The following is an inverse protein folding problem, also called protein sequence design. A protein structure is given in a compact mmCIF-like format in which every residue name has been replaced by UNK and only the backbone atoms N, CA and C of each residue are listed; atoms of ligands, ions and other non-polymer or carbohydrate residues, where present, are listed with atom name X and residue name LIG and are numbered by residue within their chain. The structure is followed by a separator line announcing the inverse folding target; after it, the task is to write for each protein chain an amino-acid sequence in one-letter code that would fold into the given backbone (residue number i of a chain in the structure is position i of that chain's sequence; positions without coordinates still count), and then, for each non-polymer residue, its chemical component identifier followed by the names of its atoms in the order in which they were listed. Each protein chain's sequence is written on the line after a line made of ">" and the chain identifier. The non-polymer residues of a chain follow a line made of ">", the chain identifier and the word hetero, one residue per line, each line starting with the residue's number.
data_IF_393223253724
#
_entry.id   IF_393223253724
#
_cell.length_a   1.000
_cell.length_b   1.000
_cell.length_c   1.000
_cell.angle_alpha   90.00
_cell.angle_beta   90.00
_cell.angle_gamma   90.00
#
_symmetry.space_group_name_H-M   'P 1'
#
loop_
_entity.id
_entity.type
_entity.pdbx_description
1 polymer ?
2 polymer ?
3 polymer ?
4 non-polymer ?
5 non-polymer ?
6 non-polymer ?
7 water ?
#
# COMPACT_ATOMS: atom_id res chain seq x y z
N UNK A 1 9.20 -19.44 -0.32
CA UNK A 1 7.90 -18.92 0.08
C UNK A 1 7.13 -18.67 -1.18
N UNK A 2 5.87 -18.29 -1.00
CA UNK A 2 5.00 -17.95 -2.09
C UNK A 2 5.35 -16.53 -2.59
N UNK A 3 4.93 -16.16 -3.82
CA UNK A 3 5.21 -14.83 -4.37
C UNK A 3 3.99 -14.33 -5.18
N UNK A 4 3.89 -13.01 -5.32
CA UNK A 4 2.86 -12.38 -6.12
C UNK A 4 3.41 -11.31 -7.10
N UNK A 5 2.71 -11.14 -8.22
CA UNK A 5 2.83 -9.94 -9.04
C UNK A 5 1.46 -9.26 -9.13
N UNK A 6 1.41 -7.99 -8.84
CA UNK A 6 0.14 -7.24 -8.85
C UNK A 6 0.37 -5.90 -9.61
N UNK A 7 -0.65 -5.51 -10.41
CA UNK A 7 -0.72 -4.19 -11.03
C UNK A 7 -1.98 -3.48 -10.50
N UNK A 8 -1.81 -2.20 -10.18
CA UNK A 8 -2.79 -1.39 -9.52
C UNK A 8 -2.97 -0.16 -10.41
N UNK A 9 -4.24 0.17 -10.72
CA UNK A 9 -4.57 1.29 -11.56
C UNK A 9 -5.62 2.16 -10.92
N UNK A 10 -5.45 3.48 -10.96
CA UNK A 10 -6.36 4.47 -10.36
C UNK A 10 -6.59 5.59 -11.36
N UNK A 11 -7.84 5.80 -11.72
CA UNK A 11 -8.25 6.90 -12.63
C UNK A 11 -9.24 7.77 -11.89
N UNK A 12 -9.01 9.09 -11.87
CA UNK A 12 -9.79 10.05 -11.11
C UNK A 12 -10.29 11.16 -12.00
N UNK A 13 -11.61 11.28 -12.13
CA UNK A 13 -12.19 12.36 -12.98
C UNK A 13 -12.04 13.76 -12.35
N UNK A 14 -11.94 14.76 -13.23
CA UNK A 14 -11.67 16.11 -12.86
C UNK A 14 -12.68 17.06 -13.53
N UNK A 15 -13.88 17.17 -12.96
CA UNK A 15 -14.93 18.04 -13.54
C UNK A 15 -14.48 19.44 -13.78
N UNK A 16 -14.78 19.95 -14.98
CA UNK A 16 -14.32 21.27 -15.35
C UNK A 16 -12.82 21.52 -15.47
N UNK A 17 -12.01 20.45 -15.40
CA UNK A 17 -10.56 20.53 -15.25
C UNK A 17 -9.84 19.54 -16.16
N UNK A 18 -10.47 19.13 -17.26
CA UNK A 18 -9.81 18.30 -18.23
C UNK A 18 -9.73 16.83 -18.01
N UNK A 19 -8.67 16.21 -18.50
CA UNK A 19 -8.46 14.80 -18.53
C UNK A 19 -8.22 14.15 -17.09
N UNK A 20 -8.67 12.93 -16.85
CA UNK A 20 -8.50 12.29 -15.53
C UNK A 20 -7.05 12.11 -15.15
N UNK A 21 -6.76 12.18 -13.85
CA UNK A 21 -5.46 11.72 -13.32
C UNK A 21 -5.43 10.23 -13.41
N UNK A 22 -4.33 9.68 -13.97
CA UNK A 22 -4.12 8.27 -14.04
C UNK A 22 -2.76 7.83 -13.49
N UNK A 23 -2.78 6.84 -12.58
CA UNK A 23 -1.54 6.33 -11.96
C UNK A 23 -1.60 4.83 -11.93
N UNK A 24 -0.54 4.21 -12.47
CA UNK A 24 -0.44 2.76 -12.51
C UNK A 24 0.88 2.37 -11.82
N UNK A 25 0.82 1.34 -10.97
CA UNK A 25 2.04 0.81 -10.33
C UNK A 25 2.03 -0.68 -10.42
N UNK A 26 3.25 -1.23 -10.52
CA UNK A 26 3.45 -2.68 -10.55
C UNK A 26 4.33 -3.09 -9.36
N UNK A 27 3.96 -4.19 -8.67
CA UNK A 27 4.68 -4.78 -7.56
C UNK A 27 5.02 -6.26 -7.78
N UNK A 28 6.20 -6.67 -7.31
CA UNK A 28 6.48 -8.08 -7.01
C UNK A 28 6.56 -8.16 -5.49
N UNK A 29 5.67 -8.96 -4.89
CA UNK A 29 5.63 -9.05 -3.42
C UNK A 29 5.42 -7.62 -2.86
N UNK A 30 6.21 -7.18 -1.88
CA UNK A 30 6.07 -5.84 -1.36
C UNK A 30 7.02 -4.80 -2.01
N UNK A 31 7.62 -5.14 -3.16
CA UNK A 31 8.57 -4.29 -3.83
C UNK A 31 7.99 -3.73 -5.11
N UNK A 32 7.84 -2.37 -5.14
CA UNK A 32 7.41 -1.71 -6.35
C UNK A 32 8.51 -1.80 -7.45
N UNK A 33 8.13 -2.09 -8.69
CA UNK A 33 9.14 -2.15 -9.79
C UNK A 33 8.89 -1.29 -11.02
N UNK A 34 7.64 -0.84 -11.23
CA UNK A 34 7.31 0.07 -12.35
C UNK A 34 6.19 1.07 -11.95
N UNK A 35 6.16 2.18 -12.68
CA UNK A 35 5.03 3.14 -12.61
C UNK A 35 4.77 3.84 -13.93
N UNK A 36 3.55 4.40 -14.02
CA UNK A 36 3.20 5.37 -15.04
C UNK A 36 2.37 6.42 -14.28
N UNK A 37 2.64 7.69 -14.50
CA UNK A 37 1.83 8.76 -13.89
C UNK A 37 1.52 9.79 -14.96
N UNK A 38 0.23 10.09 -15.20
CA UNK A 38 -0.17 11.11 -16.17
C UNK A 38 0.37 12.51 -15.83
N UNK A 39 0.72 12.78 -14.57
CA UNK A 39 1.30 14.07 -14.16
C UNK A 39 2.80 14.16 -14.43
N UNK A 40 3.46 13.03 -14.73
CA UNK A 40 4.93 13.02 -14.76
C UNK A 40 5.46 13.42 -16.14
N UNK A 41 6.76 13.65 -16.23
CA UNK A 41 7.33 14.22 -17.46
C UNK A 41 7.43 13.25 -18.64
N UNK A 42 7.75 11.97 -18.43
CA UNK A 42 8.18 11.12 -19.59
C UNK A 42 6.98 10.65 -20.44
N UNK A 43 5.80 10.52 -19.82
CA UNK A 43 4.64 9.84 -20.41
C UNK A 43 5.06 8.44 -20.90
N UNK A 44 5.94 7.80 -20.13
CA UNK A 44 6.37 6.41 -20.39
C UNK A 44 6.15 5.57 -19.12
N UNK A 45 5.99 4.27 -19.32
CA UNK A 45 6.20 3.35 -18.22
C UNK A 45 7.69 3.52 -17.79
N UNK A 46 7.91 3.69 -16.49
CA UNK A 46 9.23 3.92 -15.90
C UNK A 46 9.68 2.87 -14.82
N UNK A 47 11.00 2.59 -14.77
CA UNK A 47 11.54 1.69 -13.69
C UNK A 47 11.46 2.33 -12.28
N UNK A 48 11.12 1.53 -11.30
CA UNK A 48 11.22 1.91 -9.89
C UNK A 48 11.99 0.94 -9.00
N UNK A 49 12.61 -0.10 -9.55
CA UNK A 49 13.55 -0.97 -8.85
C UNK A 49 14.81 -1.10 -9.72
N UNK A 50 15.97 -1.35 -9.10
CA UNK A 50 17.18 -1.49 -9.93
C UNK A 50 17.21 -2.64 -10.90
N UNK A 51 16.70 -3.78 -10.49
CA UNK A 51 16.73 -4.98 -11.29
C UNK A 51 15.88 -4.95 -12.55
N UNK A 52 14.95 -4.03 -12.68
CA UNK A 52 14.15 -3.96 -13.91
C UNK A 52 14.84 -3.02 -14.93
N UNK A 53 15.74 -2.13 -14.48
CA UNK A 53 16.43 -1.16 -15.38
C UNK A 53 17.15 -1.80 -16.51
N UNK A 54 17.53 -3.07 -16.37
CA UNK A 54 18.25 -3.72 -17.44
C UNK A 54 17.40 -4.28 -18.53
N UNK A 55 16.08 -4.30 -18.40
CA UNK A 55 15.22 -4.63 -19.54
C UNK A 55 15.48 -3.56 -20.63
N UNK A 56 15.46 -4.02 -21.88
CA UNK A 56 15.81 -3.19 -23.02
C UNK A 56 14.66 -2.35 -23.57
N UNK A 57 14.93 -1.56 -24.63
CA UNK A 57 13.90 -0.57 -25.11
C UNK A 57 12.63 -1.20 -25.63
N UNK A 58 12.74 -2.40 -26.21
CA UNK A 58 11.55 -3.19 -26.62
C UNK A 58 10.61 -3.41 -25.43
N UNK A 59 11.15 -3.69 -24.24
CA UNK A 59 10.30 -3.91 -23.05
C UNK A 59 9.60 -2.57 -22.67
N UNK A 60 10.35 -1.50 -22.59
CA UNK A 60 9.79 -0.19 -22.20
C UNK A 60 8.76 0.36 -23.20
N UNK A 61 9.07 0.23 -24.47
CA UNK A 61 8.15 0.67 -25.54
C UNK A 61 6.83 -0.10 -25.47
N UNK A 62 6.91 -1.42 -25.31
CA UNK A 62 5.76 -2.31 -25.10
C UNK A 62 4.91 -2.00 -23.91
N UNK A 63 5.57 -1.76 -22.76
CA UNK A 63 4.87 -1.50 -21.49
C UNK A 63 4.20 -0.13 -21.58
N UNK A 64 4.82 0.80 -22.27
CA UNK A 64 4.33 2.15 -22.45
C UNK A 64 3.06 2.09 -23.31
N UNK A 65 3.10 1.34 -24.40
CA UNK A 65 1.93 1.24 -25.29
C UNK A 65 0.72 0.69 -24.53
N UNK A 66 0.94 -0.39 -23.81
CA UNK A 66 -0.11 -1.00 -23.02
C UNK A 66 -0.65 -0.12 -21.90
N UNK A 67 0.22 0.56 -21.15
CA UNK A 67 -0.22 1.29 -20.00
C UNK A 67 -1.04 2.49 -20.50
N UNK A 68 -0.64 3.08 -21.61
CA UNK A 68 -1.43 4.17 -22.23
C UNK A 68 -2.81 3.69 -22.70
N UNK A 69 -2.86 2.46 -23.22
CA UNK A 69 -4.15 1.88 -23.59
C UNK A 69 -5.00 1.58 -22.37
N UNK A 70 -4.39 1.21 -21.23
CA UNK A 70 -5.12 1.02 -19.96
C UNK A 70 -5.69 2.39 -19.47
N UNK A 71 -4.90 3.45 -19.62
CA UNK A 71 -5.34 4.80 -19.29
C UNK A 71 -6.61 5.23 -20.07
N UNK A 72 -6.56 5.01 -21.37
CA UNK A 72 -7.68 5.37 -22.24
C UNK A 72 -8.94 4.53 -21.87
N UNK A 73 -8.74 3.25 -21.59
CA UNK A 73 -9.82 2.36 -21.13
C UNK A 73 -10.54 2.96 -19.90
N UNK A 74 -9.76 3.28 -18.84
CA UNK A 74 -10.37 3.79 -17.64
C UNK A 74 -10.94 5.21 -17.79
N UNK A 75 -10.42 5.99 -18.71
CA UNK A 75 -11.03 7.29 -19.09
C UNK A 75 -12.45 7.08 -19.63
N UNK A 76 -12.60 6.12 -20.52
CA UNK A 76 -13.91 5.79 -21.02
C UNK A 76 -14.83 5.21 -19.92
N UNK A 77 -14.27 4.35 -19.06
CA UNK A 77 -14.98 3.66 -17.95
C UNK A 77 -15.63 4.69 -17.04
N UNK A 78 -14.88 5.77 -16.75
CA UNK A 78 -15.43 6.89 -15.93
C UNK A 78 -16.72 7.49 -16.53
N UNK A 79 -16.71 7.73 -17.82
CA UNK A 79 -17.90 8.22 -18.50
C UNK A 79 -19.03 7.17 -18.53
N UNK A 80 -18.67 5.92 -18.78
CA UNK A 80 -19.67 4.84 -18.89
C UNK A 80 -20.40 4.72 -17.54
N UNK A 81 -19.63 4.66 -16.44
CA UNK A 81 -20.25 4.45 -15.09
C UNK A 81 -21.04 5.68 -14.68
N UNK A 82 -20.56 6.86 -15.02
CA UNK A 82 -21.42 8.02 -14.79
C UNK A 82 -22.83 7.87 -15.45
N UNK A 83 -22.87 7.32 -16.65
CA UNK A 83 -24.09 7.09 -17.35
C UNK A 83 -24.90 5.95 -16.69
N UNK A 84 -24.23 4.86 -16.34
CA UNK A 84 -24.97 3.70 -15.71
C UNK A 84 -25.72 4.14 -14.46
N UNK A 85 -25.09 5.00 -13.66
CA UNK A 85 -25.63 5.51 -12.37
C UNK A 85 -26.35 6.87 -12.50
N UNK A 86 -26.45 7.41 -13.71
CA UNK A 86 -27.10 8.74 -13.97
C UNK A 86 -26.57 9.84 -13.00
N UNK A 87 -25.23 9.89 -12.88
CA UNK A 87 -24.60 10.84 -11.98
C UNK A 87 -24.32 12.15 -12.76
N UNK A 88 -24.32 13.25 -12.06
CA UNK A 88 -24.12 14.55 -12.67
C UNK A 88 -22.64 14.69 -13.08
N UNK A 89 -22.41 15.66 -13.96
CA UNK A 89 -21.06 15.97 -14.41
C UNK A 89 -20.29 16.75 -13.31
N UNK A 90 -20.93 17.12 -12.22
CA UNK A 90 -20.33 18.04 -11.22
C UNK A 90 -19.27 17.39 -10.35
N UNK A 91 -19.41 16.10 -10.08
CA UNK A 91 -18.53 15.45 -9.07
C UNK A 91 -17.41 14.65 -9.64
N UNK A 92 -16.31 14.57 -8.89
CA UNK A 92 -15.19 13.65 -9.14
C UNK A 92 -15.52 12.23 -8.72
N UNK A 93 -15.17 11.26 -9.60
CA UNK A 93 -15.35 9.82 -9.31
C UNK A 93 -14.06 9.12 -9.59
N UNK A 94 -13.97 7.91 -9.03
CA UNK A 94 -12.75 7.09 -9.06
C UNK A 94 -13.01 5.72 -9.64
N UNK A 95 -12.23 5.27 -10.62
CA UNK A 95 -12.22 3.85 -11.01
C UNK A 95 -10.88 3.27 -10.59
N UNK A 96 -10.89 2.11 -9.92
CA UNK A 96 -9.69 1.33 -9.61
C UNK A 96 -9.78 -0.07 -10.15
N UNK A 97 -8.63 -0.57 -10.65
CA UNK A 97 -8.51 -1.95 -11.10
C UNK A 97 -7.23 -2.55 -10.48
N UNK A 98 -7.31 -3.85 -10.11
CA UNK A 98 -6.13 -4.60 -9.75
C UNK A 98 -6.19 -5.92 -10.50
N UNK A 99 -5.05 -6.34 -11.06
CA UNK A 99 -4.96 -7.71 -11.49
C UNK A 99 -3.59 -8.28 -11.26
N UNK A 100 -3.53 -9.59 -11.30
CA UNK A 100 -2.21 -10.24 -11.10
C UNK A 100 -2.36 -11.67 -10.64
N UNK A 101 -1.22 -12.25 -10.20
CA UNK A 101 -1.15 -13.68 -9.91
C UNK A 101 -0.27 -14.01 -8.69
N UNK A 102 -0.64 -15.13 -8.05
CA UNK A 102 0.12 -15.71 -6.92
C UNK A 102 0.72 -17.00 -7.41
N UNK A 103 1.93 -17.34 -6.92
CA UNK A 103 2.52 -18.67 -7.17
C UNK A 103 2.99 -19.19 -5.85
N UNK A 104 3.02 -20.53 -5.75
CA UNK A 104 3.53 -21.19 -4.55
C UNK A 104 5.03 -21.21 -4.46
N UNK A 105 5.54 -21.94 -3.46
CA UNK A 105 6.96 -22.14 -3.27
C UNK A 105 7.64 -22.84 -4.43
N UNK A 106 6.88 -23.63 -5.19
CA UNK A 106 7.41 -24.27 -6.37
C UNK A 106 7.46 -23.34 -7.60
N UNK A 107 6.95 -22.10 -7.41
CA UNK A 107 6.79 -21.05 -8.45
C UNK A 107 5.74 -21.41 -9.48
N UNK A 108 4.86 -22.33 -9.13
CA UNK A 108 3.76 -22.72 -9.97
C UNK A 108 2.50 -21.96 -9.58
N UNK A 109 1.62 -21.76 -10.55
CA UNK A 109 0.40 -20.95 -10.39
C UNK A 109 -0.44 -21.39 -9.19
N UNK A 110 -0.90 -20.44 -8.39
CA UNK A 110 -1.79 -20.72 -7.24
C UNK A 110 -3.15 -20.01 -7.36
N UNK A 111 -3.15 -18.73 -7.74
CA UNK A 111 -4.37 -17.94 -7.79
C UNK A 111 -4.23 -16.74 -8.76
N UNK A 112 -5.33 -16.33 -9.40
CA UNK A 112 -5.36 -15.11 -10.21
C UNK A 112 -6.48 -14.16 -9.79
N UNK A 113 -6.29 -12.92 -10.15
CA UNK A 113 -7.21 -11.79 -9.77
C UNK A 113 -7.41 -10.83 -10.94
N UNK A 114 -8.61 -10.27 -11.03
CA UNK A 114 -8.89 -9.16 -11.98
C UNK A 114 -10.17 -8.50 -11.51
N UNK A 115 -10.04 -7.38 -10.84
CA UNK A 115 -11.19 -6.84 -10.14
C UNK A 115 -11.19 -5.30 -10.15
N UNK A 116 -12.41 -4.75 -9.95
CA UNK A 116 -12.68 -3.30 -10.04
C UNK A 116 -13.46 -2.73 -8.87
N UNK A 117 -13.17 -1.48 -8.55
CA UNK A 117 -14.01 -0.66 -7.63
C UNK A 117 -14.38 0.63 -8.33
N UNK A 118 -15.55 1.15 -7.95
CA UNK A 118 -16.06 2.46 -8.34
C UNK A 118 -16.40 3.24 -7.10
N UNK A 119 -15.76 4.41 -6.97
CA UNK A 119 -15.88 5.24 -5.75
C UNK A 119 -15.71 4.45 -4.43
N UNK A 120 -14.71 3.55 -4.44
CA UNK A 120 -14.30 2.88 -3.24
C UNK A 120 -15.03 1.61 -2.89
N UNK A 121 -15.94 1.19 -3.76
CA UNK A 121 -16.62 -0.08 -3.52
C UNK A 121 -16.60 -1.02 -4.66
N UNK A 122 -16.66 -2.30 -4.29
CA UNK A 122 -16.51 -3.38 -5.30
C UNK A 122 -17.55 -3.12 -6.38
N UNK A 123 -17.18 -3.32 -7.65
CA UNK A 123 -18.07 -3.16 -8.78
C UNK A 123 -18.20 -4.49 -9.52
N UNK A 124 -17.07 -5.04 -9.97
CA UNK A 124 -17.04 -6.41 -10.54
C UNK A 124 -15.71 -7.11 -10.23
N UNK A 125 -15.73 -8.43 -10.14
CA UNK A 125 -14.54 -9.21 -9.94
C UNK A 125 -14.62 -10.59 -10.58
N UNK A 126 -13.46 -11.01 -11.11
CA UNK A 126 -13.28 -12.37 -11.63
C UNK A 126 -13.18 -13.31 -10.45
N UNK A 127 -14.01 -14.36 -10.45
CA UNK A 127 -14.08 -15.32 -9.36
C UNK A 127 -12.83 -16.21 -9.41
N UNK A 128 -12.56 -16.91 -8.30
CA UNK A 128 -11.34 -17.70 -8.17
C UNK A 128 -11.21 -18.72 -9.25
N UNK A 129 -12.33 -19.29 -9.72
CA UNK A 129 -12.27 -20.21 -10.85
C UNK A 129 -11.76 -19.65 -12.20
N UNK A 130 -11.63 -18.35 -12.29
CA UNK A 130 -11.22 -17.65 -13.54
C UNK A 130 -12.17 -17.96 -14.73
N UNK A 131 -13.40 -18.31 -14.42
CA UNK A 131 -14.41 -18.58 -15.45
C UNK A 131 -15.73 -17.82 -15.29
N UNK A 132 -15.91 -17.05 -14.22
CA UNK A 132 -17.19 -16.44 -13.92
C UNK A 132 -16.97 -15.14 -13.11
N UNK A 133 -18.01 -14.32 -13.05
CA UNK A 133 -17.93 -12.96 -12.55
C UNK A 133 -18.91 -12.75 -11.37
N UNK A 134 -18.49 -11.90 -10.44
CA UNK A 134 -19.29 -11.43 -9.34
C UNK A 134 -19.57 -9.96 -9.60
N UNK A 135 -20.84 -9.65 -9.83
CA UNK A 135 -21.26 -8.27 -10.10
C UNK A 135 -21.97 -7.76 -8.86
N UNK A 136 -21.55 -6.60 -8.39
CA UNK A 136 -22.06 -6.06 -7.13
C UNK A 136 -23.50 -5.54 -7.17
N UNK A 137 -24.02 -5.13 -8.32
CA UNK A 137 -25.33 -4.53 -8.41
C UNK A 137 -25.84 -4.64 -9.84
N UNK A 138 -26.98 -3.99 -10.09
CA UNK A 138 -27.63 -4.10 -11.36
C UNK A 138 -26.89 -3.41 -12.49
N UNK A 139 -26.18 -2.32 -12.21
CA UNK A 139 -25.30 -1.73 -13.22
C UNK A 139 -24.17 -2.71 -13.64
N UNK A 140 -23.53 -3.33 -12.67
CA UNK A 140 -22.43 -4.22 -12.96
C UNK A 140 -22.90 -5.49 -13.67
N UNK A 141 -24.17 -5.86 -13.56
CA UNK A 141 -24.71 -6.96 -14.38
C UNK A 141 -24.60 -6.64 -15.85
N UNK A 142 -24.82 -5.37 -16.22
CA UNK A 142 -24.60 -4.91 -17.62
C UNK A 142 -23.17 -5.23 -18.12
N UNK A 143 -22.17 -4.96 -17.30
CA UNK A 143 -20.77 -5.20 -17.67
C UNK A 143 -20.57 -6.73 -17.74
N UNK A 144 -21.12 -7.47 -16.75
CA UNK A 144 -20.96 -8.96 -16.71
C UNK A 144 -21.46 -9.60 -18.02
N UNK A 145 -22.65 -9.22 -18.45
CA UNK A 145 -23.20 -9.74 -19.67
C UNK A 145 -22.36 -9.42 -20.90
N UNK A 146 -21.94 -8.18 -20.97
CA UNK A 146 -21.03 -7.73 -22.01
C UNK A 146 -19.75 -8.59 -22.07
N UNK A 147 -19.15 -8.82 -20.91
CA UNK A 147 -17.89 -9.54 -20.85
C UNK A 147 -18.04 -11.07 -21.10
N UNK A 148 -19.22 -11.61 -20.82
CA UNK A 148 -19.52 -12.98 -21.14
C UNK A 148 -19.56 -13.17 -22.68
N UNK A 149 -20.25 -12.26 -23.38
CA UNK A 149 -20.33 -12.34 -24.86
C UNK A 149 -18.94 -12.13 -25.53
N UNK A 150 -18.12 -11.34 -24.90
CA UNK A 150 -16.79 -11.02 -25.44
C UNK A 150 -15.69 -11.94 -24.86
N UNK A 151 -16.08 -12.92 -24.03
CA UNK A 151 -15.17 -13.94 -23.46
C UNK A 151 -13.89 -13.33 -22.84
N UNK A 152 -14.12 -12.30 -22.04
CA UNK A 152 -13.07 -11.65 -21.28
C UNK A 152 -12.46 -12.63 -20.27
N UNK A 153 -13.30 -13.45 -19.59
CA UNK A 153 -12.74 -14.43 -18.59
C UNK A 153 -11.74 -15.41 -19.22
N UNK A 154 -12.05 -15.87 -20.43
CA UNK A 154 -11.13 -16.77 -21.10
C UNK A 154 -9.76 -16.13 -21.39
N UNK A 155 -9.79 -14.91 -21.87
CA UNK A 155 -8.56 -14.17 -22.13
C UNK A 155 -7.76 -13.96 -20.85
N UNK A 156 -8.43 -13.55 -19.78
CA UNK A 156 -7.76 -13.29 -18.51
C UNK A 156 -7.12 -14.58 -17.94
N UNK A 157 -7.85 -15.69 -18.08
CA UNK A 157 -7.39 -17.00 -17.57
C UNK A 157 -6.13 -17.37 -18.29
N UNK A 158 -6.08 -17.14 -19.59
CA UNK A 158 -4.82 -17.41 -20.34
C UNK A 158 -3.61 -16.57 -19.86
N UNK A 159 -3.83 -15.28 -19.63
CA UNK A 159 -2.76 -14.41 -19.12
C UNK A 159 -2.38 -14.81 -17.72
N UNK A 160 -3.38 -15.05 -16.87
CA UNK A 160 -3.11 -15.24 -15.44
C UNK A 160 -2.33 -16.51 -15.13
N UNK A 161 -2.66 -17.59 -15.82
CA UNK A 161 -2.04 -18.87 -15.62
C UNK A 161 -0.80 -19.00 -16.49
N UNK A 162 -0.66 -18.16 -17.50
CA UNK A 162 0.50 -18.23 -18.39
C UNK A 162 1.50 -17.09 -18.26
N UNK A 163 1.33 -16.07 -19.08
CA UNK A 163 2.18 -14.88 -19.10
C UNK A 163 2.47 -14.30 -17.73
N UNK A 164 1.46 -14.14 -16.87
CA UNK A 164 1.67 -13.56 -15.51
C UNK A 164 2.73 -14.34 -14.74
N UNK A 165 2.50 -15.65 -14.68
CA UNK A 165 3.41 -16.57 -13.91
C UNK A 165 4.81 -16.66 -14.52
N UNK A 166 4.89 -16.73 -15.84
CA UNK A 166 6.17 -16.75 -16.55
C UNK A 166 7.08 -15.54 -16.25
N UNK A 167 6.48 -14.35 -16.34
CA UNK A 167 7.20 -13.13 -16.06
C UNK A 167 7.50 -12.95 -14.56
N UNK A 168 6.58 -13.36 -13.68
CA UNK A 168 6.85 -13.29 -12.25
C UNK A 168 8.15 -14.14 -11.98
N UNK A 169 8.26 -15.32 -12.56
CA UNK A 169 9.48 -16.16 -12.39
C UNK A 169 10.72 -15.45 -12.94
N UNK A 170 10.59 -14.81 -14.13
CA UNK A 170 11.69 -14.05 -14.70
C UNK A 170 12.14 -12.95 -13.76
N UNK A 171 11.18 -12.15 -13.29
CA UNK A 171 11.50 -11.10 -12.34
C UNK A 171 12.15 -11.66 -11.04
N UNK A 172 11.64 -12.77 -10.50
CA UNK A 172 12.25 -13.32 -9.27
C UNK A 172 13.67 -13.83 -9.49
N UNK A 173 13.95 -14.31 -10.70
CA UNK A 173 15.34 -14.71 -11.02
C UNK A 173 16.25 -13.45 -11.13
N UNK A 174 15.86 -12.50 -11.95
CA UNK A 174 16.65 -11.34 -12.20
C UNK A 174 16.71 -10.29 -11.07
N UNK A 175 15.64 -10.17 -10.27
CA UNK A 175 15.70 -9.41 -8.99
C UNK A 175 16.07 -10.23 -7.76
N UNK A 176 16.66 -11.41 -7.96
CA UNK A 176 17.05 -12.36 -6.89
C UNK A 176 17.55 -11.75 -5.55
N UNK A 177 18.61 -10.95 -5.58
CA UNK A 177 19.19 -10.37 -4.34
C UNK A 177 18.19 -9.55 -3.46
N UNK A 178 17.28 -8.85 -4.10
CA UNK A 178 16.24 -8.04 -3.49
C UNK A 178 15.00 -8.86 -3.16
N UNK A 179 14.55 -9.65 -4.12
CA UNK A 179 13.23 -10.26 -4.00
C UNK A 179 13.22 -11.57 -3.27
N UNK A 180 14.31 -12.32 -3.34
CA UNK A 180 14.36 -13.60 -2.67
C UNK A 180 14.93 -13.53 -1.27
N UNK A 181 15.14 -12.36 -0.72
CA UNK A 181 15.69 -12.24 0.61
C UNK A 181 14.61 -12.26 1.69
N UNK A 182 15.05 -12.54 2.90
CA UNK A 182 14.22 -12.37 4.06
C UNK A 182 15.04 -11.61 5.10
N UNK A 183 14.53 -10.49 5.61
CA UNK A 183 15.23 -9.75 6.69
C UNK A 183 14.36 -9.87 7.94
N UNK A 184 14.91 -10.52 8.96
CA UNK A 184 14.14 -10.80 10.16
C UNK A 184 14.01 -9.51 10.97
N UNK A 185 12.94 -9.37 11.72
CA UNK A 185 12.77 -8.15 12.50
C UNK A 185 13.81 -8.08 13.62
N UNK A 186 14.31 -6.85 13.80
CA UNK A 186 15.07 -6.45 14.99
C UNK A 186 14.04 -5.98 16.00
N UNK A 187 14.02 -6.61 17.16
CA UNK A 187 12.95 -6.33 18.12
C UNK A 187 13.46 -5.68 19.40
N UNK A 188 12.63 -4.87 20.02
CA UNK A 188 12.90 -4.37 21.41
C UNK A 188 11.60 -3.92 22.09
N UNK A 189 11.73 -3.59 23.36
CA UNK A 189 10.60 -3.15 24.13
C UNK A 189 10.84 -1.76 24.75
N UNK A 190 9.85 -0.90 24.67
CA UNK A 190 9.82 0.37 25.41
C UNK A 190 8.66 0.42 26.41
N UNK A 191 8.77 1.39 27.36
CA UNK A 191 7.87 1.53 28.51
C UNK A 191 7.69 3.03 28.85
N UNK A 192 6.46 3.39 29.20
CA UNK A 192 6.09 4.72 29.69
C UNK A 192 5.23 4.58 30.94
N UNK A 193 5.57 5.34 31.97
CA UNK A 193 4.71 5.47 33.14
C UNK A 193 3.51 6.28 32.63
N UNK A 194 2.27 5.80 32.77
CA UNK A 194 1.12 6.64 32.45
C UNK A 194 0.65 7.34 33.73
N UNK A 195 0.58 6.59 34.83
CA UNK A 195 0.28 7.10 36.16
C UNK A 195 0.89 6.19 37.26
N UNK A 196 0.57 6.49 38.51
CA UNK A 196 0.90 5.56 39.60
C UNK A 196 0.28 4.21 39.38
N UNK A 197 -0.86 4.18 38.67
CA UNK A 197 -1.63 2.97 38.55
C UNK A 197 -1.47 2.26 37.23
N UNK A 198 -0.92 2.91 36.20
CA UNK A 198 -0.82 2.26 34.87
C UNK A 198 0.44 2.58 34.13
N UNK A 199 0.85 1.63 33.29
CA UNK A 199 2.00 1.74 32.40
C UNK A 199 1.61 1.26 30.99
N UNK A 200 2.34 1.77 30.01
CA UNK A 200 2.23 1.35 28.62
C UNK A 200 3.50 0.52 28.32
N UNK A 201 3.35 -0.69 27.78
CA UNK A 201 4.47 -1.46 27.23
C UNK A 201 4.31 -1.43 25.67
N UNK A 202 5.39 -1.14 24.96
CA UNK A 202 5.34 -1.09 23.47
C UNK A 202 6.40 -2.02 22.90
N UNK A 203 5.95 -3.02 22.12
CA UNK A 203 6.79 -3.99 21.51
C UNK A 203 7.04 -3.65 20.02
N UNK A 204 8.30 -3.59 19.66
CA UNK A 204 8.73 -3.01 18.37
C UNK A 204 9.31 -4.12 17.48
N UNK A 205 9.02 -4.03 16.18
CA UNK A 205 9.63 -4.82 15.14
C UNK A 205 10.11 -3.85 14.05
N UNK A 206 11.39 -3.95 13.71
CA UNK A 206 12.00 -2.99 12.83
C UNK A 206 12.82 -3.71 11.74
N UNK A 207 13.00 -3.02 10.59
CA UNK A 207 13.95 -3.43 9.54
C UNK A 207 13.65 -4.85 8.97
N UNK A 208 12.38 -5.17 8.80
CA UNK A 208 11.96 -6.48 8.30
C UNK A 208 11.46 -6.46 6.87
N UNK A 209 11.63 -7.61 6.22
CA UNK A 209 11.14 -7.88 4.88
C UNK A 209 10.93 -9.38 4.70
N UNK A 210 9.79 -9.82 4.13
CA UNK A 210 8.64 -9.00 3.65
C UNK A 210 7.78 -8.43 4.73
N UNK A 211 6.72 -7.73 4.32
CA UNK A 211 5.91 -6.92 5.26
C UNK A 211 5.04 -7.76 6.20
N UNK A 212 4.67 -8.97 5.78
CA UNK A 212 3.80 -9.83 6.55
C UNK A 212 4.48 -10.12 7.92
N UNK A 213 3.80 -9.81 8.99
CA UNK A 213 4.30 -10.07 10.38
C UNK A 213 3.11 -10.22 11.32
N UNK A 214 3.28 -10.96 12.42
CA UNK A 214 2.30 -10.99 13.50
C UNK A 214 2.92 -10.61 14.88
N UNK A 215 2.35 -9.59 15.53
CA UNK A 215 2.73 -9.10 16.86
C UNK A 215 1.50 -9.27 17.75
N UNK A 216 1.61 -10.04 18.81
CA UNK A 216 0.48 -10.30 19.71
C UNK A 216 0.93 -10.17 21.17
N UNK A 217 0.03 -9.70 22.02
CA UNK A 217 0.31 -9.62 23.43
C UNK A 217 -0.40 -10.77 24.12
N UNK A 218 0.25 -11.34 25.12
CA UNK A 218 -0.40 -12.32 25.99
C UNK A 218 -0.27 -11.87 27.42
N UNK A 219 -1.24 -12.26 28.24
CA UNK A 219 -1.16 -12.10 29.69
C UNK A 219 -1.33 -13.47 30.33
N UNK A 220 -0.35 -13.89 31.15
CA UNK A 220 -0.31 -15.23 31.69
C UNK A 220 -0.39 -16.36 30.65
N UNK A 221 -0.01 -16.13 29.40
CA UNK A 221 -0.19 -17.20 28.39
C UNK A 221 -1.45 -17.08 27.54
N UNK A 222 -2.32 -16.11 27.85
CA UNK A 222 -3.58 -15.94 27.13
C UNK A 222 -3.52 -14.73 26.21
N UNK A 223 -3.81 -14.97 24.92
CA UNK A 223 -4.09 -13.88 23.98
C UNK A 223 -4.86 -12.79 24.67
N UNK A 224 -4.36 -11.56 24.59
CA UNK A 224 -5.01 -10.44 25.20
C UNK A 224 -5.12 -9.29 24.23
N UNK A 225 -6.35 -8.99 23.77
CA UNK A 225 -6.61 -7.84 22.88
C UNK A 225 -7.32 -6.63 23.59
N UNK A 226 -7.96 -6.84 24.75
CA UNK A 226 -8.40 -5.66 25.50
C UNK A 226 -7.20 -4.79 25.87
N UNK A 227 -7.40 -3.46 25.77
CA UNK A 227 -6.40 -2.44 26.10
C UNK A 227 -5.09 -2.54 25.29
N UNK A 228 -5.16 -3.11 24.08
CA UNK A 228 -4.02 -3.08 23.12
C UNK A 228 -4.22 -2.09 21.94
N UNK A 229 -3.12 -1.70 21.33
CA UNK A 229 -3.11 -0.82 20.18
C UNK A 229 -2.09 -1.38 19.19
N UNK A 230 -2.49 -1.62 17.94
CA UNK A 230 -1.62 -2.20 16.93
C UNK A 230 -1.61 -1.24 15.76
N UNK A 231 -0.48 -0.64 15.43
CA UNK A 231 -0.43 0.28 14.27
C UNK A 231 -0.28 -0.50 12.96
N UNK A 232 -0.73 0.12 11.87
CA UNK A 232 -0.54 -0.44 10.54
C UNK A 232 0.94 -0.60 10.23
N UNK A 233 1.30 -1.70 9.58
CA UNK A 233 2.69 -1.92 9.15
C UNK A 233 3.04 -0.80 8.16
N UNK A 234 4.18 -0.22 8.32
CA UNK A 234 4.61 0.96 7.65
C UNK A 234 6.03 0.82 6.99
N UNK A 235 6.23 1.50 5.83
CA UNK A 235 7.54 1.45 5.16
C UNK A 235 8.54 2.32 5.85
N UNK A 236 9.76 1.81 6.04
CA UNK A 236 10.83 2.66 6.52
C UNK A 236 11.40 3.60 5.45
N UNK A 237 11.23 3.23 4.19
CA UNK A 237 11.71 4.01 3.04
C UNK A 237 13.02 3.47 2.46
N UNK A 238 13.62 2.47 3.09
CA UNK A 238 14.81 1.76 2.55
C UNK A 238 14.56 0.33 2.01
N UNK A 239 13.31 -0.04 1.74
CA UNK A 239 12.98 -1.40 1.35
C UNK A 239 12.48 -2.33 2.50
N UNK A 240 12.59 -1.90 3.77
CA UNK A 240 12.07 -2.64 4.93
C UNK A 240 10.83 -1.98 5.53
N UNK A 241 10.24 -2.70 6.48
CA UNK A 241 9.07 -2.28 7.17
C UNK A 241 9.22 -2.26 8.71
N UNK A 242 8.26 -1.57 9.33
CA UNK A 242 8.21 -1.39 10.76
C UNK A 242 6.77 -1.63 11.26
N UNK A 243 6.69 -2.09 12.50
CA UNK A 243 5.41 -2.22 13.21
C UNK A 243 5.62 -2.19 14.73
N UNK A 244 4.60 -1.72 15.46
CA UNK A 244 4.59 -1.89 16.90
C UNK A 244 3.20 -2.21 17.44
N UNK A 245 3.18 -2.79 18.65
CA UNK A 245 1.93 -3.09 19.39
C UNK A 245 2.14 -2.71 20.84
N UNK A 246 1.16 -2.02 21.42
CA UNK A 246 1.25 -1.58 22.80
C UNK A 246 0.10 -2.13 23.65
N UNK A 247 0.37 -2.28 24.93
CA UNK A 247 -0.65 -2.63 25.93
C UNK A 247 -0.57 -1.69 27.13
N UNK A 248 -1.72 -1.31 27.69
CA UNK A 248 -1.75 -0.52 28.95
C UNK A 248 -2.02 -1.55 30.03
N UNK A 249 -1.17 -1.55 31.08
CA UNK A 249 -1.17 -2.56 32.12
C UNK A 249 -1.20 -1.92 33.50
N UNK A 250 -1.68 -2.67 34.52
CA UNK A 250 -1.59 -2.09 35.88
C UNK A 250 -0.14 -2.06 36.35
N UNK A 251 0.24 -0.94 36.95
CA UNK A 251 1.56 -0.81 37.62
C UNK A 251 1.95 -1.99 38.47
N UNK A 252 3.20 -2.44 38.30
CA UNK A 252 3.74 -3.57 39.06
C UNK A 252 3.42 -4.95 38.51
N UNK A 253 2.55 -5.07 37.49
CA UNK A 253 2.10 -6.36 36.94
C UNK A 253 2.67 -6.65 35.55
N UNK A 254 3.67 -5.87 35.17
CA UNK A 254 4.28 -5.96 33.86
C UNK A 254 4.81 -7.36 33.50
N UNK A 255 5.34 -8.10 34.48
CA UNK A 255 5.83 -9.49 34.25
C UNK A 255 4.80 -10.50 33.79
N UNK A 256 3.52 -10.24 34.00
CA UNK A 256 2.46 -11.11 33.47
C UNK A 256 2.45 -11.12 31.91
N UNK A 257 2.92 -10.02 31.30
CA UNK A 257 2.68 -9.79 29.87
C UNK A 257 3.86 -10.19 28.99
N UNK A 258 3.56 -10.78 27.84
CA UNK A 258 4.59 -11.18 26.86
C UNK A 258 4.18 -10.72 25.48
N UNK A 259 5.14 -10.21 24.72
CA UNK A 259 4.96 -9.94 23.29
C UNK A 259 5.46 -11.08 22.46
N UNK A 260 4.67 -11.55 21.50
CA UNK A 260 5.07 -12.64 20.62
C UNK A 260 5.20 -12.16 19.16
N UNK A 261 6.32 -12.48 18.51
CA UNK A 261 6.65 -11.99 17.17
C UNK A 261 6.83 -13.18 16.23
N UNK A 262 6.00 -13.20 15.16
CA UNK A 262 6.11 -14.18 14.09
C UNK A 262 6.49 -13.52 12.78
N UNK A 263 7.48 -14.10 12.12
CA UNK A 263 7.98 -13.62 10.85
C UNK A 263 8.73 -14.73 10.11
N UNK A 264 8.61 -14.69 8.79
CA UNK A 264 9.29 -15.62 7.88
C UNK A 264 10.79 -15.78 8.13
N UNK A 265 11.44 -14.67 8.43
CA UNK A 265 12.86 -14.64 8.76
C UNK A 265 13.29 -15.13 10.12
N UNK A 266 12.34 -15.36 11.03
CA UNK A 266 12.60 -15.93 12.34
C UNK A 266 12.35 -17.47 12.35
N UNK A 267 13.42 -18.28 12.49
CA UNK A 267 13.18 -19.74 12.53
C UNK A 267 12.34 -20.22 13.73
N UNK A 268 12.34 -19.45 14.82
CA UNK A 268 11.40 -19.66 15.93
C UNK A 268 10.79 -18.31 16.26
N UNK A 269 9.49 -18.26 16.58
CA UNK A 269 8.95 -16.99 17.03
C UNK A 269 9.58 -16.54 18.35
N UNK A 270 9.60 -15.22 18.54
CA UNK A 270 10.27 -14.59 19.66
C UNK A 270 9.25 -14.26 20.73
N UNK A 271 9.69 -14.32 21.98
CA UNK A 271 8.92 -13.86 23.10
C UNK A 271 9.72 -12.70 23.76
N UNK A 272 9.12 -11.54 23.93
CA UNK A 272 9.74 -10.44 24.66
C UNK A 272 8.98 -10.22 25.97
N UNK A 273 9.73 -9.89 27.03
CA UNK A 273 9.16 -9.52 28.36
C UNK A 273 9.82 -8.20 28.83
N UNK A 274 9.10 -7.35 29.56
CA UNK A 274 9.66 -6.12 30.16
C UNK A 274 10.02 -6.29 31.64
N UNK A 275 11.22 -5.79 31.99
CA UNK A 275 11.69 -5.70 33.38
C UNK A 275 12.12 -4.28 33.76
N UNK A 276 11.82 -3.86 34.99
CA UNK A 276 12.20 -2.50 35.43
C UNK A 276 13.72 -2.33 35.71
N UNK B 1 -21.02 6.67 -2.63
CA UNK B 1 -19.59 7.14 -2.56
C UNK B 1 -19.03 6.71 -1.23
N UNK B 2 -17.91 5.99 -1.20
CA UNK B 2 -17.15 5.67 0.04
C UNK B 2 -16.17 6.78 0.35
N UNK B 3 -16.16 7.23 1.62
CA UNK B 3 -15.12 8.11 2.10
C UNK B 3 -14.52 7.52 3.38
N UNK B 4 -13.21 7.53 3.43
CA UNK B 4 -12.44 7.00 4.55
C UNK B 4 -11.41 8.00 4.98
N UNK B 5 -11.34 8.24 6.29
CA UNK B 5 -10.42 9.23 6.85
C UNK B 5 -9.01 8.65 6.92
N UNK B 6 -7.96 9.46 6.64
CA UNK B 6 -6.59 8.85 6.69
C UNK B 6 -6.10 8.50 8.09
N UNK B 7 -5.43 7.37 8.18
CA UNK B 7 -4.57 7.09 9.32
C UNK B 7 -3.18 7.74 9.06
N UNK B 8 -2.58 8.34 10.07
CA UNK B 8 -1.39 9.19 9.83
C UNK B 8 -0.35 8.71 10.88
N UNK B 9 0.83 8.38 10.42
CA UNK B 9 1.97 8.03 11.31
C UNK B 9 3.15 8.89 10.94
N UNK B 10 3.85 9.46 11.92
CA UNK B 10 5.01 10.31 11.72
C UNK B 10 6.17 9.68 12.50
N UNK B 11 7.25 9.35 11.83
CA UNK B 11 8.32 8.49 12.40
C UNK B 11 9.61 8.63 11.62
N UNK B 12 10.70 8.06 12.10
CA UNK B 12 11.98 8.10 11.37
C UNK B 12 12.33 6.74 10.76
N UNK B 13 13.20 6.78 9.76
CA UNK B 13 13.59 5.59 9.07
C UNK B 13 14.45 4.73 10.01
N UNK B 14 15.31 5.41 10.76
CA UNK B 14 16.27 4.76 11.68
C UNK B 14 16.01 5.33 13.06
N UNK B 15 16.37 4.58 14.11
CA UNK B 15 16.25 5.18 15.45
C UNK B 15 16.94 6.54 15.55
N UNK B 16 16.29 7.50 16.18
CA UNK B 16 16.73 8.89 16.14
C UNK B 16 17.92 9.06 17.06
N UNK B 17 18.94 9.72 16.57
CA UNK B 17 20.10 10.08 17.33
C UNK B 17 20.37 11.54 16.93
N UNK B 18 20.26 12.44 17.92
CA UNK B 18 20.55 13.86 17.75
C UNK B 18 21.92 14.05 17.10
N UNK B 19 21.92 14.91 16.09
CA UNK B 19 23.12 15.18 15.31
C UNK B 19 23.49 14.14 14.24
N UNK B 20 22.68 13.10 14.01
CA UNK B 20 22.99 12.09 12.98
C UNK B 20 21.94 12.17 11.91
N UNK B 21 22.37 12.20 10.66
CA UNK B 21 21.49 12.24 9.48
C UNK B 21 20.51 11.05 9.44
N UNK B 22 19.29 11.23 8.90
CA UNK B 22 18.19 10.25 9.03
C UNK B 22 17.09 10.70 7.99
N UNK B 23 15.95 10.00 7.96
CA UNK B 23 14.76 10.41 7.15
C UNK B 23 13.56 10.53 8.04
N UNK B 24 12.83 11.61 7.85
CA UNK B 24 11.57 11.81 8.52
C UNK B 24 10.45 11.43 7.54
N UNK B 25 9.57 10.57 8.04
CA UNK B 25 8.49 9.93 7.29
C UNK B 25 7.13 10.36 7.81
N UNK B 26 6.19 10.61 6.85
CA UNK B 26 4.78 10.75 7.15
C UNK B 26 4.05 9.72 6.26
N UNK B 27 3.48 8.69 6.88
CA UNK B 27 2.80 7.64 6.15
C UNK B 27 1.30 7.85 6.37
N UNK B 28 0.55 8.04 5.26
CA UNK B 28 -0.90 8.22 5.33
C UNK B 28 -1.53 7.05 4.63
N UNK B 29 -2.43 6.38 5.30
CA UNK B 29 -3.02 5.14 4.77
C UNK B 29 -4.51 5.02 5.07
N UNK B 30 -5.17 4.09 4.38
CA UNK B 30 -6.57 3.83 4.65
C UNK B 30 -7.57 4.89 4.20
N UNK B 31 -7.21 5.74 3.28
CA UNK B 31 -8.07 6.85 2.90
C UNK B 31 -8.78 6.66 1.56
N UNK B 32 -9.84 7.46 1.37
CA UNK B 32 -10.60 7.48 0.09
C UNK B 32 -11.50 8.74 0.16
N UNK B 33 -11.60 9.57 -0.91
CA UNK B 33 -10.98 9.43 -2.21
C UNK B 33 -9.47 9.73 -2.15
N UNK B 34 -8.80 9.71 -3.31
CA UNK B 34 -7.34 9.82 -3.36
C UNK B 34 -6.72 11.22 -3.17
N UNK B 35 -7.49 12.27 -3.40
CA UNK B 35 -6.96 13.65 -3.30
C UNK B 35 -6.60 13.91 -1.83
N UNK B 36 -5.36 14.27 -1.57
CA UNK B 36 -4.88 14.46 -0.14
C UNK B 36 -3.75 15.51 -0.20
N UNK B 37 -3.70 16.37 0.82
CA UNK B 37 -2.57 17.27 0.96
C UNK B 37 -1.73 16.87 2.13
N UNK B 38 -0.42 16.73 1.94
CA UNK B 38 0.51 16.30 3.02
C UNK B 38 1.74 17.19 2.98
N UNK B 39 2.07 17.83 4.12
CA UNK B 39 3.28 18.65 4.25
C UNK B 39 4.00 18.19 5.51
N UNK B 40 5.33 18.24 5.45
CA UNK B 40 6.17 18.10 6.63
C UNK B 40 6.55 19.48 7.10
N UNK B 41 6.56 19.66 8.42
CA UNK B 41 6.79 20.94 9.02
C UNK B 41 8.02 20.86 9.93
N UNK B 42 8.82 21.93 9.91
CA UNK B 42 9.98 22.10 10.83
C UNK B 42 9.73 23.38 11.58
N UNK B 43 9.59 23.26 12.88
CA UNK B 43 9.18 24.39 13.73
C UNK B 43 8.01 25.18 13.16
N UNK B 44 7.00 24.46 12.65
CA UNK B 44 5.82 25.06 12.09
C UNK B 44 5.86 25.57 10.66
N UNK B 45 7.03 25.55 10.03
CA UNK B 45 7.19 26.03 8.63
C UNK B 45 7.32 24.82 7.67
N UNK B 46 6.65 24.83 6.50
CA UNK B 46 6.72 23.69 5.58
C UNK B 46 8.11 23.48 5.06
N UNK B 47 8.47 22.20 4.91
CA UNK B 47 9.72 21.79 4.28
C UNK B 47 9.49 21.57 2.77
N UNK B 48 10.22 22.28 1.92
CA UNK B 48 10.07 22.10 0.46
C UNK B 48 10.51 20.79 -0.14
N UNK B 49 11.67 20.30 0.31
CA UNK B 49 12.37 19.17 -0.37
C UNK B 49 11.88 17.87 0.27
N UNK B 50 10.63 17.56 -0.01
CA UNK B 50 9.94 16.38 0.43
C UNK B 50 9.59 15.54 -0.81
N UNK B 51 9.81 14.25 -0.72
CA UNK B 51 9.53 13.30 -1.79
C UNK B 51 8.29 12.49 -1.40
N UNK B 52 7.61 11.88 -2.38
CA UNK B 52 6.50 11.02 -2.04
C UNK B 52 6.46 9.82 -2.97
N UNK B 53 5.87 8.77 -2.45
CA UNK B 53 5.72 7.51 -3.20
C UNK B 53 4.59 7.63 -4.20
N UNK B 54 4.52 6.67 -5.13
CA UNK B 54 3.47 6.54 -6.16
C UNK B 54 2.19 6.00 -5.53
N UNK B 55 1.05 6.68 -5.78
CA UNK B 55 -0.24 6.24 -5.25
C UNK B 55 -0.49 4.75 -5.52
N UNK B 56 -0.79 4.04 -4.43
CA UNK B 56 -1.11 2.63 -4.43
C UNK B 56 -2.29 2.41 -3.51
N UNK B 57 -2.79 1.20 -3.44
CA UNK B 57 -3.91 0.84 -2.59
C UNK B 57 -3.93 -0.57 -2.11
N UNK B 58 -4.64 -0.74 -1.00
CA UNK B 58 -4.75 -2.05 -0.30
C UNK B 58 -5.91 -2.92 -0.79
N UNK B 59 -6.05 -4.06 -0.17
CA UNK B 59 -7.08 -5.02 -0.49
C UNK B 59 -8.54 -4.52 -0.44
N UNK B 60 -8.77 -3.58 0.47
CA UNK B 60 -10.05 -2.89 0.63
C UNK B 60 -10.27 -1.64 -0.20
N UNK B 61 -9.39 -1.39 -1.14
CA UNK B 61 -9.32 -0.33 -2.08
C UNK B 61 -8.89 1.03 -1.48
N UNK B 62 -8.58 1.09 -0.19
CA UNK B 62 -8.14 2.31 0.41
C UNK B 62 -6.70 2.64 -0.07
N UNK B 63 -6.41 3.93 -0.13
CA UNK B 63 -5.12 4.42 -0.66
C UNK B 63 -4.02 4.54 0.42
N UNK B 64 -2.78 4.52 0.00
CA UNK B 64 -1.67 4.87 0.92
C UNK B 64 -0.58 5.59 0.15
N UNK B 65 0.12 6.54 0.86
CA UNK B 65 1.25 7.30 0.35
C UNK B 65 2.30 7.44 1.50
N UNK B 66 3.56 7.44 1.12
CA UNK B 66 4.66 7.85 2.06
C UNK B 66 5.27 9.15 1.57
N UNK B 67 5.36 10.13 2.48
CA UNK B 67 6.06 11.39 2.21
C UNK B 67 7.30 11.37 3.11
N UNK B 68 8.44 11.81 2.59
CA UNK B 68 9.71 11.69 3.36
C UNK B 68 10.72 12.73 2.99
N UNK B 69 11.61 13.05 3.94
CA UNK B 69 12.62 14.09 3.73
C UNK B 69 13.85 13.76 4.55
N UNK B 70 15.03 14.05 4.01
CA UNK B 70 16.30 13.83 4.75
C UNK B 70 16.37 14.91 5.82
N UNK B 71 16.77 14.56 7.04
CA UNK B 71 16.87 15.54 8.12
C UNK B 71 17.87 15.05 9.17
N UNK B 72 18.34 15.98 9.98
CA UNK B 72 19.23 15.64 11.10
C UNK B 72 18.52 16.16 12.33
N UNK B 73 17.97 15.27 13.18
CA UNK B 73 17.26 15.79 14.35
C UNK B 73 18.21 16.42 15.40
N UNK B 74 17.67 17.40 16.14
CA UNK B 74 18.30 17.97 17.32
C UNK B 74 17.33 17.93 18.52
N UNK B 75 17.81 18.23 19.74
CA UNK B 75 16.89 18.36 20.89
C UNK B 75 15.87 19.50 20.75
N UNK B 76 16.25 20.54 20.03
CA UNK B 76 15.50 21.82 19.92
C UNK B 76 14.37 21.82 18.86
N UNK B 77 14.62 21.14 17.75
CA UNK B 77 13.73 21.28 16.58
C UNK B 77 12.48 20.42 16.70
N UNK B 78 11.31 21.00 16.40
CA UNK B 78 10.05 20.24 16.47
C UNK B 78 9.59 19.91 15.04
N UNK B 79 9.24 18.65 14.79
CA UNK B 79 8.73 18.23 13.47
C UNK B 79 7.29 17.72 13.58
N UNK B 80 6.56 17.90 12.48
CA UNK B 80 5.16 17.50 12.43
C UNK B 80 4.77 17.17 10.97
N UNK B 81 3.65 16.48 10.83
CA UNK B 81 3.04 16.25 9.49
C UNK B 81 1.65 16.90 9.48
N UNK B 82 1.35 17.70 8.45
CA UNK B 82 0.05 18.33 8.27
C UNK B 82 -0.75 17.66 7.15
N UNK B 83 -1.93 17.18 7.44
CA UNK B 83 -2.75 16.48 6.45
C UNK B 83 -4.07 17.14 6.25
N UNK B 84 -4.47 17.32 4.99
CA UNK B 84 -5.84 17.73 4.71
C UNK B 84 -6.49 16.78 3.70
N UNK B 85 -7.76 16.52 3.96
CA UNK B 85 -8.56 15.55 3.17
C UNK B 85 -9.99 15.95 3.36
N UNK B 86 -10.80 15.56 2.38
CA UNK B 86 -12.22 15.89 2.43
C UNK B 86 -12.98 15.39 3.66
N UNK B 87 -12.49 14.33 4.30
CA UNK B 87 -13.11 13.80 5.48
C UNK B 87 -12.79 14.57 6.78
N UNK B 88 -11.83 15.48 6.72
CA UNK B 88 -11.42 16.31 7.87
C UNK B 88 -12.10 17.69 7.90
N UNK B 89 -12.64 18.08 9.05
CA UNK B 89 -13.32 19.37 9.16
C UNK B 89 -12.32 20.53 9.24
N UNK B 90 -11.07 20.20 9.62
CA UNK B 90 -9.93 21.09 9.48
C UNK B 90 -8.67 20.22 9.38
N UNK B 91 -7.57 20.76 8.82
CA UNK B 91 -6.36 20.01 8.70
C UNK B 91 -5.87 19.43 10.00
N UNK B 92 -5.33 18.24 9.91
CA UNK B 92 -4.80 17.56 11.09
C UNK B 92 -3.29 17.72 11.15
N UNK B 93 -2.77 18.13 12.29
CA UNK B 93 -1.30 18.23 12.44
C UNK B 93 -0.84 17.21 13.47
N UNK B 94 0.03 16.30 13.05
CA UNK B 94 0.46 15.21 13.93
C UNK B 94 1.95 15.44 14.23
N UNK B 95 2.27 15.64 15.51
CA UNK B 95 3.66 15.91 15.92
C UNK B 95 4.48 14.65 15.88
N UNK B 96 5.76 14.71 15.48
CA UNK B 96 6.71 13.57 15.62
C UNK B 96 6.95 13.23 17.10
N UNK B 97 6.62 12.01 17.53
CA UNK B 97 6.97 11.47 18.84
C UNK B 97 8.02 10.39 18.53
N UNK B 98 9.20 10.53 19.13
CA UNK B 98 10.30 9.62 18.84
C UNK B 98 10.11 8.15 19.28
N UNK B 99 9.12 7.82 20.12
CA UNK B 99 8.79 6.40 20.45
C UNK B 99 7.44 5.95 19.87
N UNK B 100 7.08 6.44 18.69
CA UNK B 100 5.87 5.97 18.04
C UNK B 100 6.07 5.74 16.56
N UNK C 1 4.97 -8.27 -16.68
CA UNK C 1 4.44 -7.39 -17.79
C UNK C 1 2.91 -7.24 -17.71
N UNK C 2 2.44 -6.09 -18.21
CA UNK C 2 1.04 -5.89 -18.35
C UNK C 2 0.37 -6.90 -19.36
N UNK C 3 -0.90 -7.13 -19.11
CA UNK C 3 -1.79 -7.79 -20.08
C UNK C 3 -2.06 -6.89 -21.29
N UNK C 4 -2.28 -7.49 -22.44
CA UNK C 4 -2.73 -6.74 -23.59
C UNK C 4 -4.26 -6.74 -23.53
N UNK C 5 -4.79 -5.86 -22.71
CA UNK C 5 -6.19 -5.82 -22.30
C UNK C 5 -6.83 -4.50 -22.79
N UNK C 6 -7.94 -4.65 -23.53
CA UNK C 6 -8.70 -3.51 -24.08
C UNK C 6 -10.20 -3.45 -23.68
N UNK C 7 -10.69 -4.39 -22.85
CA UNK C 7 -12.11 -4.49 -22.50
C UNK C 7 -12.55 -3.33 -21.61
N UNK C 8 -13.72 -2.80 -21.91
CA UNK C 8 -14.29 -1.64 -21.20
C UNK C 8 -15.52 -2.06 -20.38
N UNK C 9 -15.80 -1.40 -19.25
CA UNK C 9 -16.93 -1.70 -18.40
C UNK C 9 -18.23 -1.38 -19.15
X LIG D 1 1.25 -5.84 -3.59
X LIG D 1 0.64 -6.95 -2.90
X LIG D 1 1.06 -4.52 -2.88
X LIG D 1 2.10 -4.30 -1.93
X LIG E 1 12.28 3.77 19.57
X LIG E 1 11.84 2.80 20.55
X LIG E 1 12.09 3.21 18.14
X LIG E 1 13.40 3.00 17.58
X LIG F 1 -7.25 19.02 -10.01
X LIG F 1 -8.51 18.38 -9.81
X LIG F 1 -6.13 18.15 -9.43
X LIG F 1 -4.97 18.96 -9.28
X LIG G 1 -3.99 14.69 -16.70
X LIG G 1 -4.17 13.38 -17.23
X LIG G 1 -2.59 14.83 -16.05
X LIG G 1 -2.51 14.20 -14.78
X LIG H 1 -20.59 -0.99 -6.58
X LIG H 1 -21.98 -1.12 -6.77
X LIG H 1 -19.84 0.13 -7.34
X LIG H 1 -20.65 1.24 -7.72
X LIG I 1 -18.91 6.88 -22.50
X LIG I 1 -18.88 5.46 -22.38
X LIG I 1 -17.62 7.50 -21.89
X LIG I 1 -16.62 7.96 -22.82
X LIG J 1 15.79 2.02 -23.11
X LIG J 1 14.38 2.27 -23.20
X LIG J 1 16.13 1.33 -21.77
X LIG J 1 16.49 -0.05 -21.98
X LIG K 1 16.76 -19.55 -10.38
X LIG K 1 17.55 -20.69 -10.75
X LIG K 1 16.62 -19.46 -8.86
X LIG K 1 16.56 -18.08 -8.48
X LIG L 1 -13.96 -9.45 -4.57
X LIG L 1 -15.10 -10.28 -4.93
X LIG L 1 -13.76 -9.32 -3.06
X LIG L 1 -13.36 -7.97 -2.73
X LIG M 1 -9.20 15.50 -8.51
X LIG M 1 -10.48 15.54 -9.19
X LIG M 1 -8.09 15.11 -9.48
X LIG M 1 -7.12 14.17 -9.04
X LIG N 1 9.99 12.51 -12.87
X LIG N 1 10.81 13.61 -13.27
X LIG N 1 8.57 12.89 -13.19
X LIG N 1 8.52 13.96 -14.13
X LIG N 1 7.81 13.30 -11.98
X LIG N 1 7.35 12.19 -11.21
X LIG O 1 -22.59 11.30 -7.71
X LIG O 1 -23.35 10.58 -6.72
X LIG O 1 -23.22 12.54 -8.37
X LIG O 1 -22.69 13.77 -7.79
X LIG O 1 -24.74 12.35 -8.43
X LIG O 1 -25.28 13.10 -9.52
X LIG P 1 -13.83 19.53 -20.49
X LIG P 1 -14.90 18.57 -20.33
X LIG P 1 -13.64 20.31 -19.21
X LIG P 1 -13.44 19.34 -18.21
X LIG P 1 -14.88 21.13 -18.92
X LIG P 1 -14.52 22.51 -18.69
X LIG Q 1 -6.66 -11.15 37.90
X LIG Q 1 -5.27 -10.98 38.35
X LIG Q 1 -7.56 -10.56 38.92
X LIG Q 1 -6.92 -10.49 36.59
X LIG Q 1 -6.88 -12.62 37.72
X LIG R 1 0.14 14.92 -6.03
X LIG R 1 1.45 15.44 -6.50
X LIG R 1 -0.41 15.78 -4.92
X LIG R 1 -0.80 14.94 -7.17
X LIG R 1 0.33 13.54 -5.51
X LIG S 1 -7.74 -4.83 -4.94
X LIG S 1 -8.88 -5.06 -4.13
X LIG S 1 -6.49 -4.44 -4.15
X LIG S 1 -5.76 -5.63 -3.79
X LIG T 1 11.16 4.00 14.24
X LIG T 1 10.53 5.24 13.87
X LIG T 1 12.57 4.36 14.60
X LIG T 1 13.42 3.23 14.42
X LIG U 1 2.52 6.69 15.27
X LIG U 1 2.52 5.37 14.82
X LIG U 1 3.37 7.71 14.52
X LIG U 1 2.71 8.99 14.65
X LIG V 1 3.98 14.85 20.82
X LIG V 1 3.06 13.82 20.49
X LIG V 1 5.31 14.33 20.31
X LIG V 1 6.37 15.31 20.39
X LIG W 1 -3.82 8.47 13.35
X LIG W 1 -4.45 9.17 12.31
X LIG W 1 -3.89 6.96 13.08
X LIG W 1 -2.54 6.44 13.02
X LIG X 1 -2.73 21.41 4.48
X LIG X 1 -2.72 22.30 5.66
X LIG X 1 -1.50 20.60 3.89
X LIG X 1 -0.95 19.49 4.59
X LIG X 1 -0.27 21.37 3.38
X LIG X 1 0.86 20.63 2.91
#
# INVERSE_FOLDING_TARGET
>A
GSHSMRYFFTSVSRPGRGEPRFIAVGYVDDTQFVRFDSDAASQRMEPRAPWIEQEGPEYWDGETRKVKAHSQTHRVDLGTLRGYYNQSEAGSHTVQRMYGCDVGSDWRFLRGYHQYAYDGKDYIALKEDLRSWTAADMAAQTTKHKWEAAHVAEQLRAYLEGTCVEWLRRYLENGKETLQRTDAPKTHMTHHAVSDHEATLRCWALSFYPAEITLTWQRDGEDQTQDTELVETRPAGDGTFQKWAAVVVPSGQEQRYTCHVQHEGLPKPLTLRWEP
>B
MIQRTPKIQVYSRHPAENGKSNFLNCYVSGFHPSDIEVDLLKNGERIEKVEHSDLSFSKDWSFYLLYYTEFTPTEKDEYACRVNHVTLSQPKIVKWDRDM
>C
ILGKFLHRL
>D hetero
1 EDO C1 O1 C2 O2
>E hetero
1 EDO C1 O1 C2 O2
>F hetero
1 EDO C1 O1 C2 O2
>G hetero
1 EDO C1 O1 C2 O2
>H hetero
1 EDO C1 O1 C2 O2
>I hetero
1 EDO C1 O1 C2 O2
>J hetero
1 EDO C1 O1 C2 O2
>K hetero
1 EDO C1 O1 C2 O2
>L hetero
1 EDO C1 O1 C2 O2
>M hetero
1 EDO C1 O1 C2 O2
>N hetero
1 GOL C1 O1 C2 O2 C3 O3
>O hetero
1 GOL C1 O1 C2 O2 C3 O3
>P hetero
1 GOL C1 O1 C2 O2 C3 O3
>Q hetero
1 SO4 S O1 O2 O3 O4
>R hetero
1 SO4 S O1 O2 O3 O4
>S hetero
1 EDO C1 O1 C2 O2
>T hetero
1 EDO C1 O1 C2 O2
>U hetero
1 EDO C1 O1 C2 O2
>V hetero
1 EDO C1 O1 C2 O2
>W hetero
1 EDO C1 O1 C2 O2
>X hetero
1 GOL C1 O1 C2 O2 C3 O3
#
